data_IF_792419541219
#
_entry.id   IF_792419541219
#
_cell.length_a   1.000
_cell.length_b   1.000
_cell.length_c   1.000
_cell.angle_alpha   90.00
_cell.angle_beta   90.00
_cell.angle_gamma   90.00
#
_symmetry.space_group_name_H-M   'P 1'
#
loop_
_entity.id
_entity.type
_entity.pdbx_description
1 polymer ?
#
# COMPACT_ATOMS: atom_id res chain seq x y z
N UNK A 1 15.76 -29.08 -0.34
CA UNK A 1 15.48 -28.31 -0.27
C UNK A 1 14.63 -28.43 1.11
N UNK A 2 14.46 -27.72 2.10
CA UNK A 2 13.16 -28.07 2.94
C UNK A 2 12.03 -27.20 2.46
N UNK A 3 11.33 -28.36 2.47
CA UNK A 3 9.86 -27.94 1.47
C UNK A 3 9.20 -27.01 2.73
N UNK A 4 9.09 -26.01 2.08
CA UNK A 4 8.61 -24.31 2.69
C UNK A 4 7.33 -24.84 3.33
N UNK A 5 7.13 -24.47 4.31
CA UNK A 5 5.86 -24.40 4.76
C UNK A 5 4.69 -23.84 4.25
N UNK A 6 3.72 -23.83 3.70
CA UNK A 6 2.91 -22.71 3.43
C UNK A 6 2.25 -21.67 4.60
N UNK A 7 2.62 -20.32 3.58
CA UNK A 7 2.27 -18.59 4.71
C UNK A 7 3.82 -18.78 5.59
N UNK A 8 5.25 -19.27 5.97
CA UNK A 8 5.93 -19.06 6.53
C UNK A 8 6.69 -17.88 5.92
N UNK A 9 7.41 -17.24 6.46
CA UNK A 9 8.78 -15.91 6.26
C UNK A 9 9.53 -16.36 4.68
N UNK A 10 9.63 -18.14 4.99
CA UNK A 10 10.46 -18.64 3.87
C UNK A 10 10.16 -18.95 2.38
N UNK A 11 8.74 -19.32 2.39
CA UNK A 11 7.50 -19.55 1.74
C UNK A 11 7.26 -18.14 0.74
N UNK A 12 7.24 -16.93 1.57
CA UNK A 12 7.19 -15.80 1.21
C UNK A 12 8.21 -14.95 0.42
N UNK A 13 9.39 -15.35 1.22
CA UNK A 13 10.62 -14.97 0.22
C UNK A 13 11.47 -15.73 -0.58
N UNK A 14 11.30 -16.80 -0.62
CA UNK A 14 11.70 -17.86 -1.95
C UNK A 14 12.04 -17.51 -3.15
N UNK A 15 12.96 -17.35 -3.77
CA UNK A 15 12.91 -16.73 -5.18
C UNK A 15 12.11 -17.74 -6.18
N UNK A 16 11.24 -17.17 -6.81
CA UNK A 16 10.59 -18.20 -8.14
C UNK A 16 11.20 -18.46 -9.17
N UNK A 17 12.20 -18.33 -9.25
CA UNK A 17 13.03 -18.26 -10.74
C UNK A 17 14.69 -17.72 -10.78
N UNK A 18 15.14 -17.71 -11.38
CA UNK A 18 16.96 -17.20 -11.46
C UNK A 18 17.10 -15.55 -12.40
N UNK A 19 16.00 -15.28 -12.26
CA UNK A 19 15.79 -13.96 -13.13
C UNK A 19 14.91 -13.00 -12.25
N UNK A 20 15.60 -12.28 -12.18
CA UNK A 20 15.21 -11.19 -11.17
C UNK A 20 14.98 -11.99 -10.09
N UNK A 21 15.13 -11.29 -8.59
CA UNK A 21 14.92 -11.91 -7.34
C UNK A 21 13.22 -12.00 -6.97
N UNK A 22 12.13 -12.34 -7.49
CA UNK A 22 11.21 -12.28 -7.71
C UNK A 22 10.70 -13.49 -6.64
N UNK A 23 10.39 -12.88 -5.42
CA UNK A 23 9.56 -13.58 -4.41
C UNK A 23 7.93 -13.55 -4.39
N UNK A 24 7.29 -14.74 -4.11
CA UNK A 24 5.95 -14.24 -3.47
C UNK A 24 5.46 -12.99 -2.82
N UNK A 25 6.44 -12.63 -2.31
CA UNK A 25 5.97 -11.28 -1.40
C UNK A 25 5.92 -10.00 -2.57
N UNK A 26 7.48 -9.99 -3.76
CA UNK A 26 7.40 -8.64 -4.40
C UNK A 26 6.00 -9.10 -5.70
N UNK A 27 5.63 -10.08 -5.67
CA UNK A 27 4.61 -10.53 -6.83
C UNK A 27 3.24 -9.65 -5.98
N UNK A 28 3.24 -9.97 -4.91
CA UNK A 28 1.65 -9.54 -3.53
C UNK A 28 1.61 -8.29 -4.20
N UNK A 29 3.11 -7.41 -3.57
CA UNK A 29 3.11 -5.95 -3.68
C UNK A 29 3.04 -5.65 -5.16
N UNK A 30 3.08 -5.99 -5.90
CA UNK A 30 2.72 -5.56 -7.31
C UNK A 30 1.19 -5.83 -7.85
N UNK A 31 0.65 -7.05 -7.69
CA UNK A 31 -0.49 -6.90 -7.52
C UNK A 31 -1.08 -6.35 -6.60
N UNK A 32 -0.84 -5.73 -5.71
CA UNK A 32 -1.80 -4.59 -4.85
C UNK A 32 -1.49 -3.21 -5.75
N UNK A 33 -0.20 -2.78 -6.30
CA UNK A 33 -0.01 -1.59 -7.16
C UNK A 33 -1.47 -1.93 -8.03
N UNK A 34 -1.25 -3.10 -8.75
CA UNK A 34 -2.18 -2.73 -9.84
C UNK A 34 -3.63 -2.93 -9.62
N UNK A 35 -3.62 -3.87 -8.61
CA UNK A 35 -5.14 -3.55 -8.15
C UNK A 35 -5.87 -2.55 -7.42
N UNK A 36 -4.94 -1.44 -6.88
CA UNK A 36 -5.05 0.23 -6.47
C UNK A 36 -5.24 0.65 -7.87
N UNK A 37 -4.16 1.17 -8.84
CA UNK A 37 -4.34 1.34 -10.59
C UNK A 37 -5.92 0.95 -11.04
N UNK A 38 -6.21 -0.32 -10.76
CA UNK A 38 -7.69 -0.23 -11.62
C UNK A 38 -8.79 0.23 -11.05
N UNK A 39 -8.61 0.13 -9.58
CA UNK A 39 -9.77 0.32 -8.77
C UNK A 39 -10.16 1.78 -9.07
N UNK A 40 -8.92 2.70 -9.16
CA UNK A 40 -8.72 4.15 -9.08
C UNK A 40 -9.77 4.02 -10.63
N UNK A 41 -9.05 3.24 -11.78
CA UNK A 41 -9.49 3.33 -13.28
C UNK A 41 -10.83 3.08 -13.12
N UNK A 42 -11.37 2.31 -12.73
CA UNK A 42 -12.92 1.91 -12.41
C UNK A 42 -13.86 2.72 -11.46
N UNK A 43 -13.11 3.43 -10.58
CA UNK A 43 -13.71 4.95 -9.76
C UNK A 43 -13.87 5.92 -10.83
N UNK A 44 -12.89 6.09 -11.16
CA UNK A 44 -13.28 7.52 -12.65
C UNK A 44 -14.21 6.95 -13.87
N UNK A 45 -14.36 5.96 -13.87
CA UNK A 45 -15.54 5.47 -14.91
C UNK A 45 -16.80 5.53 -13.98
N UNK A 46 -16.96 5.73 -12.91
CA UNK A 46 -18.46 5.23 -12.09
C UNK A 46 -18.45 6.65 -11.62
N UNK A 47 -17.77 7.37 -11.16
CA UNK A 47 -17.92 9.00 -11.23
C UNK A 47 -16.37 9.75 -11.01
N UNK A 48 -17.18 10.11 -12.91
CA UNK A 48 -16.27 11.42 -13.83
C UNK A 48 -16.06 12.72 -12.80
N UNK A 49 -14.85 12.94 -12.45
CA UNK A 49 -14.66 13.98 -11.29
C UNK A 49 -13.42 14.06 -10.77
N UNK A 50 -12.18 13.97 -11.16
CA UNK A 50 -11.31 14.32 -10.74
C UNK A 50 -10.91 15.85 -10.54
N UNK A 51 -11.93 16.57 -10.04
CA UNK A 51 -11.90 18.29 -9.63
C UNK A 51 -10.71 17.82 -8.59
N UNK A 52 -9.59 18.98 -8.55
CA UNK A 52 -8.67 19.01 -7.91
C UNK A 52 -9.34 19.66 -6.44
N UNK A 53 -9.60 19.33 -5.17
CA UNK A 53 -9.71 19.61 -4.11
C UNK A 53 -8.02 20.31 -3.43
N UNK A 54 -8.75 21.50 -2.49
CA UNK A 54 -7.62 21.86 -1.36
C UNK A 54 -7.90 21.45 -0.82
N UNK A 55 -6.83 20.58 0.01
CA UNK A 55 -7.30 19.37 1.00
C UNK A 55 -6.15 20.26 2.30
N UNK A 56 -6.43 19.43 3.65
CA UNK A 56 -5.98 20.26 4.78
C UNK A 56 -4.66 20.26 4.44
N UNK A 57 -3.14 19.45 3.72
CA UNK A 57 -2.19 20.12 3.21
C UNK A 57 -1.70 21.71 2.35
N UNK A 58 -3.20 22.34 2.06
CA UNK A 58 -2.83 23.45 1.37
C UNK A 58 -2.58 23.06 -0.39
N UNK A 59 -2.78 21.88 -0.92
CA UNK A 59 -2.21 20.81 -2.09
C UNK A 59 -3.69 21.14 -2.83
N UNK A 60 -3.64 21.50 -3.91
CA UNK A 60 -4.62 20.73 -4.78
C UNK A 60 -4.24 19.21 -5.03
N UNK A 61 -5.31 18.48 -5.04
CA UNK A 61 -5.11 16.99 -4.86
C UNK A 61 -6.11 16.33 -5.82
N UNK A 62 -5.58 15.71 -6.89
CA UNK A 62 -6.57 14.62 -7.66
C UNK A 62 -7.20 13.41 -6.61
N UNK A 63 -7.74 12.47 -6.76
CA UNK A 63 -7.88 11.40 -6.22
C UNK A 63 -6.72 10.60 -6.22
N UNK A 64 -6.17 10.79 -7.25
CA UNK A 64 -4.66 10.04 -7.50
C UNK A 64 -3.68 10.07 -6.72
N UNK A 65 -3.80 11.64 -6.38
CA UNK A 65 -2.43 11.68 -5.47
C UNK A 65 -3.19 11.56 -3.91
N UNK A 66 -4.28 11.42 -3.57
CA UNK A 66 -4.36 11.23 -2.43
C UNK A 66 -4.27 9.28 -2.50
N UNK A 67 -4.04 8.48 -3.31
CA UNK A 67 -4.23 7.34 -2.90
C UNK A 67 -2.26 7.36 -2.86
N UNK A 68 -1.57 7.77 -3.51
CA UNK A 68 -0.25 8.13 -3.62
C UNK A 68 -0.07 8.35 -2.22
N UNK A 69 -0.34 9.48 -1.58
CA UNK A 69 -0.22 10.01 -0.34
C UNK A 69 -0.59 8.67 0.28
N UNK A 70 -1.55 8.55 0.71
CA UNK A 70 -1.98 7.57 1.19
C UNK A 70 -0.45 6.12 1.49
N UNK A 71 -0.03 5.59 0.31
CA UNK A 71 0.34 4.92 -0.04
C UNK A 71 2.08 4.76 0.66
N UNK A 72 2.49 6.00 0.14
CA UNK A 72 3.85 6.53 0.95
C UNK A 72 3.66 6.72 2.14
N UNK A 73 3.09 7.33 3.09
CA UNK A 73 2.15 7.64 4.44
C UNK A 73 2.06 6.11 5.14
N UNK A 74 1.64 5.40 4.69
CA UNK A 74 1.91 3.90 5.26
C UNK A 74 3.15 3.30 5.34
N UNK A 75 4.02 3.57 4.49
CA UNK A 75 5.27 3.17 4.31
C UNK A 75 6.05 3.51 5.42
N UNK A 76 5.69 5.03 5.43
CA UNK A 76 6.76 5.98 6.70
C UNK A 76 6.08 5.45 8.14
N UNK A 77 4.57 4.73 8.50
CA UNK A 77 3.73 4.33 9.37
C UNK A 77 4.71 3.29 9.70
N UNK A 78 4.87 2.25 8.50
CA UNK A 78 5.49 0.72 9.17
C UNK A 78 6.85 0.67 9.07
N UNK A 79 7.60 2.13 8.82
CA UNK A 79 9.18 1.66 9.09
C UNK A 79 9.54 2.66 10.38
N UNK A 80 8.98 3.65 10.46
CA UNK A 80 8.42 4.28 12.05
C UNK A 80 8.32 3.34 13.22
N UNK A 81 7.14 2.57 12.80
CA UNK A 81 6.68 1.64 13.87
C UNK A 81 7.84 -0.12 13.92
N UNK A 82 8.33 0.10 12.94
CA UNK A 82 9.55 -0.80 13.20
C UNK A 82 10.91 -0.42 13.71
N UNK A 83 11.04 0.82 14.00
CA UNK A 83 12.21 1.74 14.59
C UNK A 83 11.92 1.47 15.93
N UNK A 84 10.87 1.75 16.40
CA UNK A 84 10.83 1.63 17.68
C UNK A 84 10.06 0.98 18.34
N UNK A 85 8.74 -0.16 17.96
CA UNK A 85 7.92 -1.35 18.53
C UNK A 85 8.46 -2.19 18.63
N UNK A 86 8.69 -2.60 16.72
CA UNK A 86 8.94 -3.89 15.96
C UNK A 86 7.62 -4.73 15.68
N UNK A 87 7.99 -6.06 15.59
CA UNK A 87 6.68 -6.91 15.22
C UNK A 87 6.30 -7.45 16.46
N UNK A 88 4.34 -7.86 16.52
CA UNK A 88 3.87 -7.67 15.26
C UNK A 88 3.44 -6.57 14.57
N UNK A 89 3.14 -6.66 13.34
CA UNK A 89 2.18 -5.49 12.77
C UNK A 89 0.92 -5.18 12.24
N UNK A 90 0.13 -5.79 13.34
CA UNK A 90 -1.31 -5.69 13.34
C UNK A 90 -1.45 -4.35 13.63
N UNK A 91 -0.72 -3.54 14.18
CA UNK A 91 -1.34 -2.48 14.91
C UNK A 91 -0.84 -1.14 13.94
N UNK A 92 0.67 -1.39 13.41
CA UNK A 92 0.60 -0.34 12.45
C UNK A 92 -0.17 -0.14 11.03
N UNK A 93 -0.52 -1.70 10.70
CA UNK A 93 -1.95 -1.65 10.19
C UNK A 93 -3.04 -1.41 10.31
N UNK A 94 -3.81 -0.92 11.40
CA UNK A 94 -4.72 -0.62 11.74
C UNK A 94 -4.60 1.06 11.73
N UNK A 95 -3.17 1.93 12.03
CA UNK A 95 -2.64 3.13 11.77
C UNK A 95 -2.92 3.29 10.63
N UNK A 96 -2.32 2.84 9.36
CA UNK A 96 -2.59 2.87 7.83
C UNK A 96 -4.12 2.62 7.55
N UNK A 97 -4.72 2.08 7.79
CA UNK A 97 -6.15 2.70 7.96
C UNK A 97 -6.89 3.53 7.97
N UNK A 98 -6.60 3.61 9.34
CA UNK A 98 -7.14 5.16 10.00
C UNK A 98 -6.35 6.51 9.30
N UNK A 99 -5.34 6.48 8.68
CA UNK A 99 -4.32 7.46 7.93
C UNK A 99 -4.82 7.10 6.31
N UNK A 100 -5.53 6.13 5.82
CA UNK A 100 -6.24 6.26 4.43
C UNK A 100 -7.47 7.18 4.99
N UNK A 101 -8.32 7.11 5.71
CA UNK A 101 -9.80 7.77 6.08
C UNK A 101 -9.10 9.09 5.97
N UNK A 102 -8.24 8.92 6.97
CA UNK A 102 -8.06 10.80 6.93
C UNK A 102 -7.47 11.42 5.79
N UNK A 103 -6.74 10.39 4.81
CA UNK A 103 -5.99 11.27 3.57
C UNK A 103 -7.85 11.26 2.58
N UNK A 104 -8.41 10.21 2.69
CA UNK A 104 -9.53 10.08 1.66
C UNK A 104 -10.29 11.12 1.95
N UNK A 105 -10.82 11.62 3.38
CA UNK A 105 -11.96 12.48 3.71
C UNK A 105 -11.39 13.73 4.34
N UNK A 106 -10.28 14.44 4.39
CA UNK A 106 -9.51 15.63 4.60
C UNK A 106 -8.41 16.76 3.31
N UNK A 107 -8.08 15.54 2.59
CA UNK A 107 -6.76 16.17 1.77
C UNK A 107 -8.45 15.78 0.75
#
# INVERSE_FOLDING_TARGET
MEDAVMFSVQWWTEPLGTWMAWTRATIAFFLFVFGCIALMGAWEYFSPGGNPRRGVFALETTRGDRLFITLIGCAFIFIGWLYFFGAPLWWPLGVCVLWALFVFSLV
#
